data_IF_755339817800
#
_entry.id   IF_755339817800
#
_cell.length_a   1.000
_cell.length_b   1.000
_cell.length_c   1.000
_cell.angle_alpha   90.00
_cell.angle_beta   90.00
_cell.angle_gamma   90.00
#
_symmetry.space_group_name_H-M   'P 1'
#
loop_
_entity.id
_entity.type
_entity.pdbx_description
1 polymer ?
#
# COMPACT_ATOMS: atom_id res chain seq x y z
N UNK A 1 -40.10 -36.22 17.73
CA UNK A 1 -40.46 -35.40 18.71
C UNK A 1 -41.23 -36.50 19.85
N UNK A 2 -40.66 -36.15 20.70
CA UNK A 2 -41.28 -37.28 21.82
C UNK A 2 -41.82 -36.37 22.96
N UNK A 3 -43.67 -36.11 22.50
CA UNK A 3 -43.95 -35.14 23.46
C UNK A 3 -43.84 -36.26 25.08
N UNK A 4 -43.58 -35.53 25.81
CA UNK A 4 -43.02 -35.89 26.97
C UNK A 4 -44.29 -35.42 27.91
N UNK A 5 -45.47 -36.31 27.69
CA UNK A 5 -46.12 -36.33 28.65
C UNK A 5 -46.15 -36.47 30.19
N UNK A 6 -45.23 -35.59 30.54
CA UNK A 6 -45.03 -35.78 31.94
C UNK A 6 -46.59 -35.63 33.16
N UNK A 7 -47.03 -36.26 33.44
CA UNK A 7 -48.13 -36.29 34.51
C UNK A 7 -48.08 -35.16 35.31
N UNK A 8 -49.19 -34.27 35.58
CA UNK A 8 -48.81 -33.57 36.87
C UNK A 8 -48.53 -34.18 38.07
N UNK A 9 -48.71 -35.60 38.74
CA UNK A 9 -48.41 -36.37 39.40
C UNK A 9 -46.91 -36.63 39.13
N UNK A 10 -45.73 -36.26 38.69
CA UNK A 10 -44.77 -37.06 38.08
C UNK A 10 -43.84 -35.81 38.76
N UNK A 11 -44.47 -34.60 37.80
CA UNK A 11 -43.79 -33.05 38.48
C UNK A 11 -43.71 -32.69 39.39
N UNK A 12 -44.82 -33.49 40.24
CA UNK A 12 -44.75 -33.09 42.23
C UNK A 12 -44.41 -33.76 42.93
N UNK A 13 -43.55 -35.01 42.11
CA UNK A 13 -43.02 -35.91 42.84
C UNK A 13 -41.52 -35.91 43.10
N UNK A 14 -41.06 -35.44 41.66
CA UNK A 14 -39.89 -34.61 41.53
C UNK A 14 -39.51 -33.39 42.63
N UNK A 15 -40.28 -32.52 42.35
CA UNK A 15 -40.43 -31.51 43.37
C UNK A 15 -39.67 -31.33 44.60
N UNK A 16 -40.64 -32.38 45.22
CA UNK A 16 -40.79 -33.00 46.43
C UNK A 16 -39.58 -33.51 46.81
N UNK A 17 -39.24 -34.46 45.54
CA UNK A 17 -37.66 -35.11 46.12
C UNK A 17 -36.42 -34.25 46.41
N UNK A 18 -36.58 -33.14 45.40
CA UNK A 18 -36.02 -32.41 45.17
C UNK A 18 -35.68 -31.11 46.43
N UNK A 19 -36.72 -30.77 46.74
CA UNK A 19 -36.76 -29.41 47.98
C UNK A 19 -36.46 -30.91 49.36
N UNK A 20 -36.92 -31.58 49.42
CA UNK A 20 -36.46 -32.67 50.57
C UNK A 20 -35.25 -32.98 50.35
N UNK A 21 -33.80 -32.76 48.91
CA UNK A 21 -32.63 -33.16 49.12
C UNK A 21 -31.96 -32.01 49.20
N UNK A 22 -32.34 -30.77 49.14
CA UNK A 22 -32.12 -29.58 49.06
C UNK A 22 -32.16 -29.16 50.80
N UNK A 23 -33.52 -28.56 51.23
CA UNK A 23 -33.57 -28.36 52.29
C UNK A 23 -34.00 -29.06 53.85
N UNK A 24 -34.00 -30.72 53.42
CA UNK A 24 -34.44 -31.83 54.21
C UNK A 24 -36.03 -31.79 54.75
N UNK A 25 -36.93 -30.64 54.27
CA UNK A 25 -38.05 -30.74 54.95
C UNK A 25 -39.28 -31.73 53.85
N UNK A 26 -39.92 -32.36 54.52
CA UNK A 26 -41.39 -32.92 54.02
C UNK A 26 -41.81 -32.62 53.55
N UNK A 27 -42.18 -32.15 52.36
CA UNK A 27 -43.09 -31.64 51.72
C UNK A 27 -44.08 -32.89 51.87
N UNK A 28 -45.85 -32.40 51.55
CA UNK A 28 -46.95 -33.23 51.00
C UNK A 28 -47.43 -32.88 49.46
N UNK A 29 -48.03 -33.78 48.68
CA UNK A 29 -48.65 -33.11 47.43
C UNK A 29 -49.47 -32.08 47.59
N UNK A 30 -50.52 -32.32 49.26
CA UNK A 30 -51.47 -31.73 49.62
C UNK A 30 -50.94 -29.91 50.01
N UNK A 31 -49.61 -30.09 50.54
CA UNK A 31 -49.55 -28.86 51.16
C UNK A 31 -49.38 -27.70 50.05
N UNK A 32 -50.07 -26.35 50.82
CA UNK A 32 -50.20 -25.52 50.25
C UNK A 32 -49.20 -24.66 50.02
N UNK A 33 -48.34 -25.07 50.32
CA UNK A 33 -46.48 -24.51 49.74
C UNK A 33 -46.28 -25.42 48.02
N UNK A 34 -46.90 -26.19 47.98
CA UNK A 34 -45.97 -27.25 46.82
C UNK A 34 -47.40 -26.39 45.70
N UNK A 35 -48.03 -25.93 45.89
CA UNK A 35 -48.73 -25.21 44.72
C UNK A 35 -48.29 -24.11 44.19
N UNK A 36 -47.44 -23.48 45.07
CA UNK A 36 -46.82 -22.19 45.03
C UNK A 36 -45.41 -22.42 44.10
N UNK A 37 -44.87 -23.73 44.82
CA UNK A 37 -43.36 -24.02 43.67
C UNK A 37 -43.74 -24.55 42.55
N UNK A 38 -44.72 -25.17 42.29
CA UNK A 38 -44.97 -25.31 40.81
C UNK A 38 -45.64 -24.61 40.01
N UNK A 39 -46.31 -23.96 40.91
CA UNK A 39 -46.57 -22.29 39.88
C UNK A 39 -44.86 -21.34 39.47
N UNK A 40 -44.22 -21.10 40.75
CA UNK A 40 -43.17 -20.48 40.42
C UNK A 40 -42.23 -21.30 39.23
N UNK A 41 -42.05 -22.83 39.45
CA UNK A 41 -41.25 -23.33 38.84
C UNK A 41 -41.37 -23.37 36.95
N UNK A 42 -42.86 -23.22 37.30
CA UNK A 42 -43.13 -23.34 35.29
C UNK A 42 -42.96 -21.83 35.20
N UNK A 43 -43.40 -20.56 36.16
CA UNK A 43 -43.09 -19.12 35.76
C UNK A 43 -41.41 -19.15 35.29
N UNK A 44 -40.33 -19.64 35.88
CA UNK A 44 -39.06 -19.88 35.47
C UNK A 44 -38.92 -20.39 34.22
N UNK A 45 -39.38 -21.40 33.70
CA UNK A 45 -38.86 -22.16 32.90
C UNK A 45 -39.88 -21.35 31.51
N UNK A 46 -40.96 -20.88 31.54
CA UNK A 46 -41.31 -19.90 30.75
C UNK A 46 -40.71 -19.01 30.44
N UNK A 47 -39.97 -18.06 31.48
CA UNK A 47 -39.27 -17.38 31.55
C UNK A 47 -37.64 -17.44 30.56
N UNK A 48 -37.24 -18.49 30.90
CA UNK A 48 -36.18 -19.17 30.28
C UNK A 48 -36.44 -19.32 29.19
N UNK A 49 -37.35 -19.86 28.47
CA UNK A 49 -37.66 -20.21 27.39
C UNK A 49 -38.06 -18.90 26.55
N UNK A 50 -38.63 -17.89 27.02
CA UNK A 50 -38.39 -16.55 26.22
C UNK A 50 -37.14 -15.84 26.17
N UNK A 51 -36.32 -16.30 27.37
CA UNK A 51 -35.35 -15.75 27.29
C UNK A 51 -33.94 -16.43 25.88
N UNK A 52 -34.34 -17.46 26.04
CA UNK A 52 -33.43 -18.28 25.05
C UNK A 52 -34.13 -17.90 23.70
N UNK A 53 -35.43 -17.63 23.32
CA UNK A 53 -35.54 -17.21 22.18
C UNK A 53 -34.96 -15.73 21.89
N UNK A 54 -35.46 -14.90 22.87
CA UNK A 54 -34.33 -13.55 22.60
C UNK A 54 -32.95 -13.61 22.39
N UNK A 55 -32.44 -14.60 22.87
CA UNK A 55 -31.12 -14.55 22.53
C UNK A 55 -30.45 -15.29 21.31
N UNK A 56 -31.71 -15.88 21.50
CA UNK A 56 -31.38 -16.59 19.38
C UNK A 56 -31.79 -15.39 18.89
N UNK A 57 -32.74 -15.05 18.43
CA UNK A 57 -32.99 -13.64 17.94
C UNK A 57 -32.00 -12.48 18.01
N UNK A 58 -31.41 -12.11 18.65
CA UNK A 58 -30.54 -10.95 19.03
C UNK A 58 -28.96 -11.64 18.23
N UNK A 59 -28.78 -13.13 18.62
CA UNK A 59 -27.55 -13.80 17.73
C UNK A 59 -27.34 -13.86 16.30
N UNK A 60 -28.81 -14.17 15.86
CA UNK A 60 -29.24 -13.81 14.91
C UNK A 60 -29.15 -12.72 14.04
N UNK A 61 -29.89 -11.61 14.52
CA UNK A 61 -29.52 -10.39 14.07
C UNK A 61 -28.01 -9.52 14.21
N UNK A 62 -27.04 -9.93 15.11
CA UNK A 62 -25.82 -9.72 15.31
C UNK A 62 -25.08 -10.76 14.00
N UNK A 63 -25.54 -11.66 13.59
CA UNK A 63 -24.75 -12.35 12.59
C UNK A 63 -25.10 -11.60 11.15
N UNK A 64 -26.56 -11.68 11.27
CA UNK A 64 -27.11 -10.33 9.86
C UNK A 64 -25.53 -9.43 9.45
N UNK A 65 -26.05 -8.60 10.75
CA UNK A 65 -25.02 -7.25 10.46
C UNK A 65 -23.47 -7.59 10.51
N UNK A 66 -22.96 -8.88 11.02
CA UNK A 66 -21.64 -9.61 10.55
C UNK A 66 -21.48 -9.18 9.53
N UNK A 67 -22.50 -10.35 8.70
CA UNK A 67 -22.02 -10.45 7.24
C UNK A 67 -22.69 -9.09 6.30
N UNK A 68 -23.09 -8.30 6.82
CA UNK A 68 -23.54 -6.76 5.80
C UNK A 68 -22.34 -6.44 5.96
N UNK A 69 -21.44 -6.26 7.21
CA UNK A 69 -20.29 -5.38 7.48
C UNK A 69 -19.08 -6.25 6.35
N UNK A 70 -19.07 -7.64 6.74
CA UNK A 70 -18.15 -8.24 5.94
C UNK A 70 -18.30 -8.10 4.40
N UNK A 71 -19.26 -8.03 4.03
CA UNK A 71 -19.46 -7.71 2.22
C UNK A 71 -19.09 -6.08 1.85
N UNK A 72 -19.40 -5.25 2.90
CA UNK A 72 -19.14 -4.07 2.99
C UNK A 72 -17.48 -3.81 3.13
N UNK A 73 -16.89 -4.56 3.64
CA UNK A 73 -14.99 -4.69 3.42
C UNK A 73 -14.82 -5.70 2.36
N UNK A 74 -15.49 -6.17 2.34
CA UNK A 74 -15.10 -6.77 0.50
C UNK A 74 -15.27 -6.25 -0.44
N UNK A 75 -16.13 -5.21 -0.59
CA UNK A 75 -16.49 -4.26 -1.53
C UNK A 75 -15.42 -3.31 -1.56
N UNK A 76 -14.72 -2.46 -0.45
CA UNK A 76 -14.07 -1.62 -0.36
C UNK A 76 -12.62 -1.79 -0.42
N UNK A 77 -12.03 -3.38 -0.07
CA UNK A 77 -11.13 -3.94 -0.54
C UNK A 77 -10.73 -4.00 -2.14
N UNK A 78 -12.06 -4.31 -2.68
CA UNK A 78 -12.00 -4.26 -4.45
C UNK A 78 -12.14 -3.26 -5.10
N UNK A 79 -13.07 -2.31 -4.37
CA UNK A 79 -12.50 -0.89 -4.77
C UNK A 79 -11.31 -0.32 -4.61
N UNK A 80 -10.45 -0.49 -3.42
CA UNK A 80 -9.20 -0.02 -3.71
C UNK A 80 -8.35 -0.76 -4.15
N UNK A 81 -8.22 -1.72 -4.92
CA UNK A 81 -7.67 -2.50 -5.80
C UNK A 81 -7.82 -1.91 -7.26
N UNK A 82 -8.86 -1.53 -7.39
CA UNK A 82 -9.55 -0.81 -8.56
C UNK A 82 -8.89 0.85 -8.26
N UNK A 83 -8.76 1.81 -7.47
CA UNK A 83 -8.26 2.78 -7.15
C UNK A 83 -6.61 2.56 -7.19
N UNK A 84 -6.06 1.69 -6.47
CA UNK A 84 -4.65 1.18 -7.16
C UNK A 84 -4.15 1.34 -8.81
N UNK A 85 -5.22 0.36 -9.52
CA UNK A 85 -4.52 0.45 -10.48
C UNK A 85 -5.06 1.09 -11.29
N UNK A 86 -5.89 2.31 -11.03
CA UNK A 86 -6.04 3.61 -11.61
C UNK A 86 -4.77 4.71 -11.50
N UNK A 87 -4.40 4.90 -10.26
CA UNK A 87 -3.24 5.66 -10.29
C UNK A 87 -2.34 5.32 -10.37
N UNK A 88 -2.04 4.10 -10.18
CA UNK A 88 -0.81 3.51 -11.01
C UNK A 88 -0.69 4.25 -13.46
N UNK A 89 -1.81 3.47 -13.65
CA UNK A 89 -1.68 4.03 -14.98
C UNK A 89 -1.92 5.50 -15.37
N UNK A 90 -2.10 6.37 -13.93
CA UNK A 90 -2.17 7.72 -14.00
C UNK A 90 -1.04 8.35 -14.31
N UNK A 91 -0.09 7.37 -12.89
CA UNK A 91 1.41 8.08 -12.53
C UNK A 91 2.36 7.52 -14.10
N UNK A 92 2.09 6.24 -14.91
CA UNK A 92 2.91 5.78 -15.74
C UNK A 92 2.20 6.97 -17.16
N UNK A 93 1.09 7.47 -17.30
CA UNK A 93 0.77 8.47 -18.05
C UNK A 93 1.29 9.69 -18.18
N UNK A 94 1.76 10.52 -16.45
CA UNK A 94 2.14 11.34 -15.72
C UNK A 94 3.96 11.17 -16.54
N UNK A 95 4.12 10.62 -16.22
CA UNK A 95 5.81 9.89 -16.10
C UNK A 95 5.99 10.17 -17.68
N UNK A 96 5.23 9.18 -18.61
CA UNK A 96 5.32 9.46 -20.01
C UNK A 96 5.33 10.84 -20.56
N UNK A 97 4.30 11.86 -20.10
CA UNK A 97 4.37 13.11 -20.75
C UNK A 97 5.35 13.49 -20.24
N UNK A 98 5.79 13.77 -18.81
CA UNK A 98 7.33 14.53 -18.05
C UNK A 98 8.43 13.87 -18.98
N UNK A 99 8.41 12.87 -19.47
CA UNK A 99 9.69 12.35 -20.69
C UNK A 99 9.13 13.01 -21.59
N UNK A 100 8.68 13.05 -22.30
CA UNK A 100 8.46 13.52 -23.83
C UNK A 100 8.47 15.07 -23.37
N UNK A 101 7.81 16.03 -22.50
CA UNK A 101 7.92 17.41 -22.48
C UNK A 101 9.57 17.49 -22.08
N UNK A 102 10.34 16.76 -21.56
CA UNK A 102 11.83 17.48 -20.78
C UNK A 102 12.91 16.91 -22.16
N UNK A 103 12.81 15.32 -22.50
CA UNK A 103 13.33 15.00 -23.74
C UNK A 103 13.87 16.20 -24.45
N UNK A 104 13.28 16.82 -25.54
CA UNK A 104 13.64 17.81 -26.33
C UNK A 104 14.16 18.89 -25.43
N UNK A 105 13.93 19.51 -24.37
CA UNK A 105 14.53 20.95 -23.54
C UNK A 105 15.98 20.23 -23.53
N UNK A 106 15.94 18.81 -23.00
CA UNK A 106 17.17 18.41 -22.55
C UNK A 106 18.71 18.28 -24.28
N UNK A 107 17.62 17.76 -25.02
CA UNK A 107 18.26 17.76 -26.29
C UNK A 107 18.75 19.03 -26.96
N UNK A 108 18.17 20.11 -26.79
CA UNK A 108 17.95 21.37 -27.62
C UNK A 108 18.85 21.55 -26.60
N UNK A 109 18.99 21.75 -25.12
CA UNK A 109 20.25 22.65 -24.46
C UNK A 109 21.45 21.86 -24.57
N UNK A 110 21.65 20.40 -24.76
CA UNK A 110 22.96 20.01 -24.43
C UNK A 110 23.74 20.01 -25.86
N UNK A 111 22.73 19.91 -26.94
CA UNK A 111 22.89 20.09 -28.80
C UNK A 111 24.10 21.44 -28.70
N UNK A 112 23.10 22.29 -28.34
CA UNK A 112 23.72 23.82 -28.37
C UNK A 112 24.67 23.91 -27.27
N UNK A 113 25.13 23.29 -26.11
CA UNK A 113 26.34 23.75 -25.15
C UNK A 113 27.55 22.75 -25.99
N UNK A 114 27.06 21.74 -26.67
CA UNK A 114 28.12 20.77 -27.90
C UNK A 114 28.16 21.65 -28.79
N UNK A 115 27.29 22.59 -29.64
CA UNK A 115 28.08 23.21 -30.68
C UNK A 115 28.83 24.41 -30.10
N UNK A 116 28.94 25.04 -29.30
CA UNK A 116 29.27 26.30 -28.99
C UNK A 116 30.64 25.95 -28.24
N UNK A 117 31.28 24.39 -27.92
CA UNK A 117 32.00 23.70 -27.03
C UNK A 117 33.05 23.38 -27.92
N UNK A 118 32.15 22.64 -29.76
CA UNK A 118 33.08 22.51 -30.64
C UNK A 118 33.38 23.89 -31.11
N UNK A 119 32.70 24.93 -31.63
CA UNK A 119 33.21 25.97 -31.71
C UNK A 119 34.49 26.56 -31.37
N UNK A 120 34.35 26.49 -29.89
CA UNK A 120 35.34 27.01 -29.68
C UNK A 120 36.48 26.37 -29.10
N UNK A 121 36.24 25.11 -29.47
CA UNK A 121 37.94 24.12 -29.45
C UNK A 121 38.13 24.60 -30.87
N UNK A 122 37.56 24.44 -32.01
CA UNK A 122 37.90 24.83 -33.31
C UNK A 122 38.40 26.64 -33.73
N UNK A 123 37.80 27.13 -32.66
CA UNK A 123 38.96 28.66 -32.62
C UNK A 123 40.23 28.23 -32.03
N UNK A 124 39.88 27.84 -31.14
CA UNK A 124 41.31 27.72 -30.37
C UNK A 124 42.48 27.10 -31.21
N UNK A 125 42.28 26.25 -31.95
CA UNK A 125 42.79 25.06 -33.11
C UNK A 125 43.64 25.94 -34.32
N UNK A 126 42.56 26.79 -34.43
CA UNK A 126 43.25 27.82 -35.02
C UNK A 126 43.79 29.07 -35.04
N UNK A 127 43.60 29.28 -33.87
CA UNK A 127 44.83 30.33 -33.14
C UNK A 127 45.72 29.20 -32.82
N UNK A 128 46.49 27.92 -32.68
CA UNK A 128 46.99 27.59 -32.41
C UNK A 128 47.59 27.12 -33.60
N UNK A 129 46.89 26.91 -34.82
CA UNK A 129 47.66 26.51 -36.23
C UNK A 129 48.34 27.82 -36.69
N UNK A 130 47.81 29.16 -36.44
CA UNK A 130 48.20 30.45 -36.91
C UNK A 130 49.59 30.64 -36.21
N UNK A 131 49.58 30.50 -35.00
CA UNK A 131 50.87 30.42 -34.08
C UNK A 131 51.85 29.23 -34.58
N UNK A 132 51.82 28.50 -34.94
CA UNK A 132 52.49 27.23 -35.37
C UNK A 132 52.97 27.60 -36.70
N UNK A 133 52.11 28.11 -37.66
CA UNK A 133 52.78 28.14 -39.12
C UNK A 133 53.68 29.87 -38.70
N UNK A 134 53.30 30.46 -38.05
CA UNK A 134 54.16 31.64 -37.73
C UNK A 134 55.77 31.40 -37.08
N UNK A 135 55.83 30.67 -36.13
CA UNK A 135 56.79 30.02 -35.93
C UNK A 135 57.60 29.36 -36.71
N UNK A 136 57.39 28.44 -37.25
CA UNK A 136 58.04 28.03 -38.63
C UNK A 136 58.40 29.17 -39.40
N UNK A 137 57.81 29.96 -39.98
CA UNK A 137 58.21 31.11 -41.37
C UNK A 137 58.85 31.39 -40.71
N UNK A 138 59.32 32.17 -38.99
CA UNK A 138 60.30 32.74 -38.45
C UNK A 138 61.19 32.13 -38.58
N UNK A 139 61.09 30.57 -38.32
CA UNK A 139 62.24 30.03 -37.78
C UNK A 139 63.46 29.49 -39.54
N UNK A 140 62.17 29.30 -40.59
CA UNK A 140 62.53 29.34 -41.86
C UNK A 140 63.41 30.33 -42.79
N UNK A 141 63.08 31.90 -42.34
CA UNK A 141 63.82 32.61 -42.27
C UNK A 141 65.35 33.54 -41.50
N UNK A 142 64.97 32.97 -40.21
CA UNK A 142 66.45 33.23 -39.23
C UNK A 142 67.26 32.07 -39.81
N UNK A 143 66.83 30.62 -40.44
CA UNK A 143 67.74 30.05 -40.75
C UNK A 143 68.47 30.52 -42.24
N UNK A 144 67.42 30.80 -43.22
CA UNK A 144 67.73 31.44 -44.58
C UNK A 144 68.95 32.83 -44.48
N UNK A 145 68.82 33.58 -43.31
CA UNK A 145 69.59 34.69 -43.01
C UNK A 145 70.62 34.08 -42.92
N UNK A 146 70.93 33.16 -41.47
CA UNK A 146 71.98 32.46 -41.05
C UNK A 146 73.13 31.80 -42.67
N UNK A 147 72.28 31.27 -43.06
CA UNK A 147 73.03 30.42 -44.15
C UNK A 147 73.72 31.58 -45.39
N UNK A 148 72.72 32.64 -45.25
CA UNK A 148 73.28 33.70 -46.27
C UNK A 148 74.24 34.47 -45.44
N UNK A 149 74.48 34.54 -44.40
CA UNK A 149 75.72 35.33 -43.70
C UNK A 149 76.70 34.66 -43.83
N UNK A 150 76.58 32.88 -43.55
CA UNK A 150 77.35 32.16 -43.42
C UNK A 150 78.31 32.57 -45.18
N UNK A 151 77.49 32.34 -46.36
CA UNK A 151 78.08 31.95 -47.55
C UNK A 151 78.90 33.49 -47.83
N UNK A 152 78.10 34.68 -47.13
CA UNK A 152 79.28 35.61 -47.84
C UNK A 152 80.12 36.23 -46.25
N UNK A 153 80.27 35.47 -45.24
CA UNK A 153 81.34 35.42 -44.81
C UNK A 153 82.55 34.74 -45.16
N UNK A 154 82.21 33.87 -45.74
CA UNK A 154 83.26 32.46 -46.37
C UNK A 154 83.84 33.21 -47.83
N UNK A 155 83.03 33.92 -48.61
CA UNK A 155 83.43 34.59 -49.49
C UNK A 155 84.26 35.59 -49.58
N UNK A 156 84.24 36.63 -48.05
CA UNK A 156 84.94 37.65 -48.32
C UNK A 156 86.43 37.11 -47.63
N UNK A 157 86.72 35.65 -47.15
CA UNK A 157 87.45 35.32 -46.59
C UNK A 157 88.44 33.97 -47.32
N UNK A 158 88.14 33.89 -48.96
CA UNK A 158 88.73 33.23 -49.73
C UNK A 158 88.78 34.45 -50.90
#
# INVERSE_FOLDING_TARGET
MSMRTDTPADDADAVIAEVFRLTGTRLTRDDPVMAVLLMQRQMFQTAFAGFAEHQAEQRQEFLNRLAAHERKITAAAAQLESYREQILADFVRQADRHIEEIEPKIYASTSRRVAQDIDKANARLEGRLKILLAATLAAVSVLAVSVVWLVFTVSKTG
#
